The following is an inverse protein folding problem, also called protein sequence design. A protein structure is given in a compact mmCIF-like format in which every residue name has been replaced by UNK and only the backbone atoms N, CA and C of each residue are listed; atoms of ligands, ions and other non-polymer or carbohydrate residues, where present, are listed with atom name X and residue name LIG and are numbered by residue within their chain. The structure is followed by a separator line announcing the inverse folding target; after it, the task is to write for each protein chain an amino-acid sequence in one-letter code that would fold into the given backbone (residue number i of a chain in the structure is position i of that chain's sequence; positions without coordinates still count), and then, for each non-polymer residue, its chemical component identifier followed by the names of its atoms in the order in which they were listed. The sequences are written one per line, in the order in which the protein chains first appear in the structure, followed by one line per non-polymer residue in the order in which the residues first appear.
data_IF_572740295596
#
_entry.id   IF_572740295596
#
_cell.length_a   1.000
_cell.length_b   1.000
_cell.length_c   1.000
_cell.angle_alpha   90.00
_cell.angle_beta   90.00
_cell.angle_gamma   90.00
#
_symmetry.space_group_name_H-M   'P 1'
#
loop_
_entity.id
_entity.type
_entity.pdbx_description
1 polymer ?
#
# COMPACT_ATOMS: atom_id res chain seq x y z
N UNK A 1 -27.13 -0.51 -27.46
CA UNK A 1 -26.17 -1.46 -27.61
C UNK A 1 -25.29 -1.18 -26.69
N UNK A 2 -24.26 -1.96 -26.19
CA UNK A 2 -23.03 -1.82 -25.38
C UNK A 2 -22.16 -1.21 -26.14
N UNK A 3 -21.57 0.70 -25.67
CA UNK A 3 -20.24 1.14 -26.20
C UNK A 3 -19.18 0.34 -26.54
N UNK A 4 -18.59 -1.01 -25.90
CA UNK A 4 -17.66 -1.64 -25.86
C UNK A 4 -18.03 -3.06 -25.43
N UNK A 5 -17.70 -3.87 -26.15
CA UNK A 5 -17.26 -5.14 -25.94
C UNK A 5 -16.24 -5.92 -25.61
N UNK A 6 -15.76 -6.02 -24.34
CA UNK A 6 -14.58 -6.38 -23.57
C UNK A 6 -14.67 -8.28 -23.56
N UNK A 7 -13.83 -9.23 -24.81
CA UNK A 7 -13.75 -10.28 -24.66
C UNK A 7 -12.38 -10.61 -23.30
N UNK A 8 -13.22 -10.70 -21.88
CA UNK A 8 -12.35 -10.95 -20.84
C UNK A 8 -12.28 -12.01 -20.27
N UNK A 9 -10.35 -12.13 -20.83
CA UNK A 9 -10.17 -13.88 -20.91
C UNK A 9 -9.61 -14.42 -19.34
N UNK A 10 -9.61 -13.50 -18.39
CA UNK A 10 -9.18 -13.97 -16.91
C UNK A 10 -9.73 -13.15 -15.79
N UNK A 11 -9.93 -14.00 -14.67
CA UNK A 11 -9.80 -13.33 -13.57
C UNK A 11 -9.28 -11.61 -12.80
N UNK A 12 -7.95 -11.97 -13.46
CA UNK A 12 -7.04 -11.16 -13.30
C UNK A 12 -7.70 -9.94 -13.78
N UNK A 13 -8.20 -9.88 -15.37
CA UNK A 13 -8.75 -8.91 -16.14
C UNK A 13 -9.67 -8.08 -15.84
N UNK A 14 -10.65 -8.93 -15.25
CA UNK A 14 -12.35 -8.87 -14.10
C UNK A 14 -11.14 -7.75 -13.40
N UNK A 15 -10.81 -8.05 -12.45
CA UNK A 15 -10.25 -7.15 -11.49
C UNK A 15 -9.62 -6.33 -11.61
N UNK A 16 -8.32 -6.03 -12.40
CA UNK A 16 -7.79 -4.94 -13.08
C UNK A 16 -9.06 -3.94 -13.68
N UNK A 17 -9.73 -4.30 -14.59
CA UNK A 17 -11.21 -3.72 -14.82
C UNK A 17 -12.00 -2.89 -13.95
N UNK A 18 -12.18 -3.39 -13.09
CA UNK A 18 -13.07 -3.21 -11.87
C UNK A 18 -11.94 -1.86 -10.93
N UNK A 19 -10.88 -2.49 -10.94
CA UNK A 19 -10.08 -1.22 -10.13
C UNK A 19 -10.07 0.05 -10.95
N UNK A 20 -10.13 0.05 -12.20
CA UNK A 20 -9.81 1.12 -13.51
C UNK A 20 -11.33 1.70 -13.79
N UNK A 21 -12.41 1.60 -13.06
CA UNK A 21 -13.88 1.57 -13.23
C UNK A 21 -13.65 2.51 -12.07
N UNK A 22 -13.28 1.45 -10.99
CA UNK A 22 -13.15 3.18 -9.64
C UNK A 22 -12.22 4.13 -9.60
N UNK A 23 -11.31 4.04 -10.31
CA UNK A 23 -10.06 4.91 -10.74
C UNK A 23 -10.58 5.79 -11.69
N UNK A 24 -10.90 5.73 -12.98
CA UNK A 24 -11.64 6.95 -13.59
C UNK A 24 -12.97 7.32 -13.72
N UNK A 25 -14.07 7.03 -11.98
CA UNK A 25 -15.31 7.35 -12.22
C UNK A 25 -15.99 7.91 -13.52
N UNK A 26 -15.84 6.98 -14.87
CA UNK A 26 -16.46 6.35 -15.79
C UNK A 26 -16.64 4.88 -16.16
N UNK A 27 -18.54 4.98 -15.49
CA UNK A 27 -19.17 3.38 -16.25
C UNK A 27 -19.19 3.17 -17.42
N UNK A 28 -18.31 2.52 -18.29
CA UNK A 28 -18.72 1.80 -19.21
C UNK A 28 -19.94 0.43 -19.26
N UNK A 29 -20.75 0.27 -19.70
CA UNK A 29 -22.02 -0.56 -20.47
C UNK A 29 -20.53 -1.72 -20.57
N UNK A 30 -20.22 -2.69 -19.88
CA UNK A 30 -19.34 -3.50 -20.15
C UNK A 30 -20.04 -5.14 -19.74
N UNK A 31 -19.94 -6.04 -21.15
CA UNK A 31 -20.55 -7.33 -20.88
C UNK A 31 -19.14 -8.54 -20.99
N UNK A 32 -19.62 -8.51 -19.75
CA UNK A 32 -18.19 -10.07 -19.69
C UNK A 32 -18.91 -11.25 -20.16
N UNK A 33 -17.68 -11.71 -20.86
CA UNK A 33 -17.78 -13.00 -21.54
C UNK A 33 -17.20 -14.43 -20.37
N UNK A 34 -18.32 -15.23 -19.78
CA UNK A 34 -17.58 -16.09 -18.75
C UNK A 34 -18.14 -17.53 -19.18
N UNK A 35 -17.76 -17.67 -21.27
CA UNK A 35 -18.28 -19.02 -21.62
C UNK A 35 -16.35 -19.81 -20.79
N UNK A 36 -15.71 -19.29 -20.52
CA UNK A 36 -14.40 -20.03 -19.92
C UNK A 36 -14.66 -19.83 -18.60
N UNK A 37 -15.30 -19.27 -17.50
CA UNK A 37 -14.93 -19.33 -16.24
C UNK A 37 -16.51 -19.64 -15.55
N UNK A 38 -15.92 -20.72 -14.85
CA UNK A 38 -17.63 -21.46 -13.59
C UNK A 38 -17.64 -20.13 -12.76
N UNK A 39 -18.91 -20.74 -13.06
CA UNK A 39 -19.24 -19.40 -11.78
C UNK A 39 -20.37 -19.76 -11.18
N UNK A 40 -20.91 -20.04 -9.61
CA UNK A 40 -21.78 -20.98 -9.03
C UNK A 40 -23.42 -20.83 -9.35
N UNK A 41 -23.60 -19.92 -10.10
CA UNK A 41 -24.78 -18.75 -10.39
C UNK A 41 -24.90 -18.54 -11.72
N UNK A 42 -26.67 -18.78 -12.59
CA UNK A 42 -26.57 -18.24 -13.55
C UNK A 42 -26.30 -16.72 -13.71
N UNK A 43 -25.45 -15.82 -14.30
CA UNK A 43 -25.23 -14.77 -14.87
C UNK A 43 -26.88 -13.86 -15.61
N UNK A 44 -27.53 -13.56 -15.23
CA UNK A 44 -28.68 -12.95 -16.06
C UNK A 44 -28.23 -12.05 -16.93
N UNK A 45 -28.35 -11.54 -18.28
CA UNK A 45 -27.89 -10.75 -18.99
C UNK A 45 -27.99 -9.05 -18.12
N UNK A 46 -27.19 -8.97 -17.63
CA UNK A 46 -26.37 -7.66 -16.39
C UNK A 46 -25.79 -7.54 -16.13
N UNK A 47 -25.11 -6.25 -16.65
CA UNK A 47 -23.95 -5.77 -16.25
C UNK A 47 -22.96 -5.85 -14.80
N UNK A 48 -21.77 -6.21 -14.71
CA UNK A 48 -21.40 -5.78 -13.44
C UNK A 48 -21.61 -4.71 -12.40
N UNK A 49 -21.90 -3.56 -13.42
CA UNK A 49 -22.86 -2.04 -12.78
C UNK A 49 -24.02 -2.76 -11.89
N UNK A 50 -24.89 -3.32 -13.08
CA UNK A 50 -26.33 -3.58 -12.32
C UNK A 50 -26.26 -4.48 -11.22
N UNK A 51 -25.76 -5.41 -11.22
CA UNK A 51 -25.42 -6.42 -10.21
C UNK A 51 -25.06 -5.63 -8.72
N UNK A 52 -23.62 -4.85 -9.01
CA UNK A 52 -23.26 -4.34 -7.80
C UNK A 52 -24.03 -3.35 -7.25
N UNK A 53 -25.11 -2.42 -8.05
CA UNK A 53 -25.89 -1.72 -7.77
C UNK A 53 -27.39 -1.69 -7.45
N UNK A 54 -27.81 -3.96 -7.81
CA UNK A 54 -29.16 -4.17 -7.24
C UNK A 54 -29.18 -4.25 -6.10
N UNK A 55 -30.60 -3.93 -5.76
CA UNK A 55 -31.27 -3.99 -4.33
C UNK A 55 -31.33 -5.56 -3.94
N UNK A 56 -29.82 -5.96 -3.34
CA UNK A 56 -29.92 -7.32 -2.74
C UNK A 56 -30.09 -7.11 -0.79
N UNK A 57 -30.30 -8.49 -0.53
CA UNK A 57 -30.61 -8.48 0.88
C UNK A 57 -29.08 -9.09 1.62
N UNK A 58 -28.38 -9.70 0.93
CA UNK A 58 -26.86 -10.30 1.16
C UNK A 58 -26.14 -8.92 1.19
N UNK A 59 -24.95 -9.31 2.50
CA UNK A 59 -23.70 -8.34 2.62
C UNK A 59 -22.69 -8.50 1.58
N UNK A 60 -22.74 -9.28 0.66
CA UNK A 60 -22.16 -10.15 -0.51
C UNK A 60 -22.40 -9.30 -1.39
N UNK A 61 -22.37 -8.31 -2.26
CA UNK A 61 -22.29 -7.80 -3.55
C UNK A 61 -22.29 -8.79 -4.85
N UNK A 62 -21.04 -9.22 -4.94
CA UNK A 62 -19.98 -10.00 -6.04
C UNK A 62 -19.55 -11.34 -5.27
N UNK A 63 -19.46 -12.57 -5.50
CA UNK A 63 -18.52 -13.49 -5.41
C UNK A 63 -18.25 -14.23 -6.60
N UNK A 64 -16.74 -14.09 -7.18
CA UNK A 64 -16.06 -15.18 -8.10
C UNK A 64 -15.22 -16.23 -7.43
N UNK A 65 -15.44 -17.52 -7.28
CA UNK A 65 -14.56 -18.50 -7.28
C UNK A 65 -14.51 -19.20 -8.15
N UNK A 66 -13.07 -19.24 -8.42
CA UNK A 66 -12.67 -20.65 -9.21
C UNK A 66 -11.57 -21.75 -8.40
N UNK A 67 -10.67 -22.67 -9.03
CA UNK A 67 -9.95 -23.39 -8.48
C UNK A 67 -8.83 -22.28 -7.87
N UNK A 68 -8.24 -21.90 -8.52
CA UNK A 68 -7.18 -20.73 -8.18
C UNK A 68 -7.53 -19.18 -7.87
N UNK A 69 -8.96 -18.76 -7.84
CA UNK A 69 -8.91 -17.38 -8.10
C UNK A 69 -10.30 -17.26 -6.95
N UNK A 70 -10.76 -16.49 -5.54
CA UNK A 70 -11.64 -16.17 -5.38
C UNK A 70 -11.73 -14.69 -5.28
N UNK A 71 -12.36 -13.99 -5.40
CA UNK A 71 -12.87 -12.56 -5.67
C UNK A 71 -14.41 -12.26 -4.49
N UNK A 72 -14.09 -11.43 -3.73
CA UNK A 72 -15.36 -10.95 -3.02
C UNK A 72 -15.86 -9.64 -2.77
N UNK A 73 -16.67 -8.52 -3.37
CA UNK A 73 -17.39 -7.48 -3.23
C UNK A 73 -18.51 -7.54 -2.37
N UNK A 74 -17.96 -6.70 -0.91
CA UNK A 74 -18.68 -6.78 -0.11
C UNK A 74 -19.37 -5.25 0.03
N UNK A 75 -20.92 -5.32 0.53
CA UNK A 75 -21.65 -3.97 0.49
C UNK A 75 -22.06 -3.41 1.64
N UNK A 76 -21.72 -4.40 2.86
CA UNK A 76 -22.28 -4.13 4.10
C UNK A 76 -20.98 -4.74 4.69
N UNK A 77 -20.98 -3.79 5.87
CA UNK A 77 -20.08 -4.38 7.03
C UNK A 77 -20.48 -5.14 7.95
N UNK A 78 -20.83 -6.76 7.36
CA UNK A 78 -21.48 -7.69 8.50
C UNK A 78 -20.40 -8.39 8.77
N UNK A 79 -20.36 -8.39 10.34
CA UNK A 79 -19.10 -8.93 11.06
C UNK A 79 -19.27 -10.89 10.80
N UNK A 80 -20.52 -11.22 11.14
CA UNK A 80 -20.74 -12.63 10.63
C UNK A 80 -20.87 -13.23 9.77
N UNK A 81 -21.00 -12.43 8.59
CA UNK A 81 -20.56 -13.38 7.21
C UNK A 81 -19.17 -12.58 6.86
N UNK A 82 -18.22 -11.66 7.13
CA UNK A 82 -16.97 -11.75 7.28
C UNK A 82 -16.59 -12.67 7.82
N UNK A 83 -17.05 -13.56 9.05
CA UNK A 83 -16.61 -14.63 9.79
C UNK A 83 -16.38 -15.43 8.76
N UNK A 84 -17.67 -15.82 8.43
CA UNK A 84 -18.01 -17.12 7.48
C UNK A 84 -17.58 -17.01 6.17
N UNK A 85 -17.25 -15.88 5.61
CA UNK A 85 -16.27 -15.79 4.49
C UNK A 85 -14.71 -15.89 4.60
N UNK A 86 -14.29 -15.74 6.02
CA UNK A 86 -12.97 -16.00 6.19
C UNK A 86 -12.51 -17.21 6.62
N UNK A 87 -13.66 -18.16 7.13
CA UNK A 87 -13.60 -19.36 7.33
C UNK A 87 -13.64 -20.65 5.63
N UNK A 88 -14.61 -20.09 4.88
CA UNK A 88 -14.73 -20.37 3.62
C UNK A 88 -13.48 -20.30 3.11
N UNK A 89 -12.27 -19.63 2.99
CA UNK A 89 -11.12 -19.38 2.89
C UNK A 89 -10.30 -20.36 3.11
N UNK A 90 -10.14 -20.79 4.95
CA UNK A 90 -9.31 -21.19 5.21
C UNK A 90 -9.77 -23.13 4.50
N UNK A 91 -11.07 -22.97 4.87
CA UNK A 91 -11.20 -24.31 3.73
C UNK A 91 -10.99 -24.70 1.87
N UNK A 92 -11.24 -23.50 1.54
CA UNK A 92 -10.82 -23.57 0.10
C UNK A 92 -9.20 -23.65 -0.09
N UNK A 93 -8.20 -23.33 0.96
CA UNK A 93 -6.73 -23.20 0.55
C UNK A 93 -5.77 -24.41 1.82
N UNK A 94 -6.48 -25.09 2.25
CA UNK A 94 -5.98 -26.00 3.32
C UNK A 94 -4.65 -26.24 3.57
N UNK A 95 -3.81 -26.01 2.00
CA UNK A 95 -2.65 -26.41 2.08
C UNK A 95 -1.75 -25.31 2.31
N UNK A 96 -2.65 -24.01 2.83
CA UNK A 96 -1.57 -22.92 2.67
C UNK A 96 -1.38 -22.63 4.52
N UNK A 97 -0.10 -22.18 4.82
CA UNK A 97 0.03 -21.88 6.66
C UNK A 97 -1.34 -21.57 7.56
N UNK A 98 -1.16 -21.87 8.16
CA UNK A 98 -2.29 -21.29 9.19
C UNK A 98 -2.13 -19.35 9.72
N UNK A 99 -0.43 -19.40 9.43
CA UNK A 99 -0.29 -18.08 9.40
C UNK A 99 -0.68 -17.24 8.66
N UNK A 100 -0.58 -17.62 7.59
CA UNK A 100 -1.13 -16.74 6.43
C UNK A 100 -2.52 -16.17 6.50
N UNK A 101 -3.29 -17.36 7.07
CA UNK A 101 -4.52 -17.00 7.56
C UNK A 101 -4.75 -15.64 8.40
N UNK A 102 -4.18 -15.61 9.22
CA UNK A 102 -3.59 -14.51 10.30
C UNK A 102 -3.73 -13.36 9.43
N UNK A 103 -2.77 -12.90 8.91
CA UNK A 103 -2.18 -11.73 7.87
C UNK A 103 -3.68 -11.43 7.16
N UNK A 104 -4.26 -12.08 6.27
CA UNK A 104 -5.07 -11.94 5.73
C UNK A 104 -6.58 -11.20 6.34
N UNK A 105 -6.73 -12.19 7.66
CA UNK A 105 -7.54 -11.48 8.82
C UNK A 105 -6.99 -10.10 8.91
N UNK A 106 -6.22 -9.78 9.54
CA UNK A 106 -5.61 -8.89 9.96
C UNK A 106 -5.90 -7.66 9.10
N UNK A 107 -5.67 -7.82 7.47
CA UNK A 107 -5.54 -6.57 6.63
C UNK A 107 -7.32 -6.38 6.18
N UNK A 108 -8.36 -8.08 6.31
CA UNK A 108 -9.49 -7.44 5.79
C UNK A 108 -10.47 -6.50 6.67
N UNK A 109 -9.95 -6.96 8.20
CA UNK A 109 -10.13 -6.47 9.53
C UNK A 109 -10.03 -5.03 9.39
N UNK A 110 -8.70 -4.45 8.61
CA UNK A 110 -8.36 -3.21 8.74
C UNK A 110 -9.24 -2.30 7.35
N UNK A 111 -9.78 -2.53 6.23
CA UNK A 111 -10.21 -2.71 5.28
C UNK A 111 -12.06 -2.13 5.91
N UNK A 112 -12.38 -3.75 6.62
CA UNK A 112 -13.85 -3.81 7.17
C UNK A 112 -14.10 -2.26 7.89
N UNK A 113 -13.14 -2.17 8.79
CA UNK A 113 -13.26 -0.90 10.13
C UNK A 113 -13.12 -0.08 9.41
N UNK A 114 -12.08 0.50 8.22
CA UNK A 114 -11.60 1.50 7.33
C UNK A 114 -13.04 2.04 6.74
N UNK A 115 -13.69 1.10 5.82
CA UNK A 115 -14.63 1.52 5.05
C UNK A 115 -15.84 2.44 5.72
N UNK A 116 -16.06 2.48 6.38
CA UNK A 116 -17.22 3.71 7.33
C UNK A 116 -17.90 4.17 6.30
N UNK A 117 -18.90 3.70 5.40
CA UNK A 117 -19.30 3.98 4.21
C UNK A 117 -20.95 4.06 4.83
N UNK A 118 -21.97 5.44 4.76
CA UNK A 118 -23.18 4.78 4.63
C UNK A 118 -23.95 3.67 3.97
N UNK A 119 -25.27 3.33 4.27
CA UNK A 119 -25.69 2.51 3.71
C UNK A 119 -25.87 2.40 2.89
N UNK A 120 -25.64 1.43 1.92
CA UNK A 120 -25.92 1.32 -0.09
C UNK A 120 -24.95 1.53 -0.49
N UNK A 121 -23.59 1.37 0.04
CA UNK A 121 -22.33 1.41 -0.75
C UNK A 121 -21.50 0.71 -0.70
N UNK A 122 -20.54 0.15 -1.68
CA UNK A 122 -19.66 -0.86 -1.34
C UNK A 122 -18.59 -0.44 -0.15
N UNK A 123 -18.45 -1.09 0.55
CA UNK A 123 -17.60 -1.28 2.00
C UNK A 123 -16.59 -1.62 1.62
N UNK A 124 -16.17 -2.90 1.29
CA UNK A 124 -14.50 -3.62 0.42
C UNK A 124 -14.67 -4.48 -0.12
N UNK A 125 -13.25 -4.79 -0.77
CA UNK A 125 -12.92 -6.08 -1.73
C UNK A 125 -11.85 -7.25 -1.13
N UNK A 126 -12.27 -8.12 -1.57
CA UNK A 126 -11.12 -8.86 -1.01
C UNK A 126 -10.79 -10.02 -2.65
N UNK A 127 -9.52 -9.85 -2.85
CA UNK A 127 -8.92 -11.06 -4.23
C UNK A 127 -7.78 -11.77 -4.05
N UNK A 128 -8.22 -12.94 -4.09
CA UNK A 128 -6.84 -13.41 -3.81
C UNK A 128 -6.37 -14.74 -5.46
N UNK A 129 -5.07 -15.00 -5.90
CA UNK A 129 -4.94 -15.15 -7.11
C UNK A 129 -3.65 -16.32 -6.83
N UNK A 130 -3.80 -17.61 -6.78
CA UNK A 130 -2.76 -18.48 -6.91
C UNK A 130 -2.59 -18.44 -8.47
N UNK A 131 -0.94 -18.07 -8.89
CA UNK A 131 -0.55 -19.03 -10.43
C UNK A 131 1.16 -19.01 -9.74
N UNK A 132 1.45 -19.40 -10.89
CA UNK A 132 3.28 -20.01 -10.80
C UNK A 132 3.43 -19.71 -9.40
N UNK A 133 2.89 -20.40 -8.76
CA UNK A 133 3.43 -21.16 -7.27
C UNK A 133 3.60 -19.52 -6.57
N UNK A 134 2.68 -18.43 -6.46
CA UNK A 134 2.30 -17.21 -5.84
C UNK A 134 1.02 -17.08 -5.46
N UNK A 135 1.27 -16.61 -4.71
CA UNK A 135 -0.39 -16.11 -4.21
C UNK A 135 -0.89 -14.40 -3.99
N UNK A 136 -0.97 -13.71 -4.75
CA UNK A 136 -1.12 -12.64 -5.15
C UNK A 136 -2.86 -12.19 -3.93
N UNK A 137 -2.60 -11.14 -3.69
CA UNK A 137 -3.82 -10.69 -2.62
C UNK A 137 -3.85 -9.12 -3.36
N UNK A 138 -5.18 -9.12 -2.65
CA UNK A 138 -5.31 -7.33 -2.95
C UNK A 138 -6.98 -7.29 -2.24
N UNK A 139 -6.71 -6.23 -0.98
CA UNK A 139 -7.51 -6.19 0.00
C UNK A 139 -7.64 -4.17 -0.06
N UNK A 140 -8.81 -3.93 -0.81
CA UNK A 140 -9.00 -2.65 -0.74
C UNK A 140 -10.46 -1.96 -0.16
N UNK A 141 -10.71 -0.88 0.55
CA UNK A 141 -11.55 -0.50 1.16
C UNK A 141 -12.24 1.20 0.07
N UNK A 142 -13.46 1.85 0.03
CA UNK A 142 -13.41 2.94 -0.11
C UNK A 142 -13.52 4.18 0.52
N UNK A 143 -13.08 3.65 1.80
CA UNK A 143 -13.41 4.45 3.46
C UNK A 143 -12.43 5.80 3.61
N UNK A 144 -12.43 5.64 4.99
CA UNK A 144 -11.65 6.90 5.61
C UNK A 144 -10.74 6.93 4.94
N UNK A 145 -9.70 5.95 4.80
CA UNK A 145 -8.39 5.87 4.48
C UNK A 145 -7.22 5.92 5.54
N UNK A 146 -5.66 5.32 5.61
CA UNK A 146 -4.94 5.64 6.15
C UNK A 146 -5.02 6.82 7.25
N UNK A 147 -4.91 7.81 6.64
CA UNK A 147 -4.97 9.23 7.12
C UNK A 147 -6.18 9.48 8.05
N UNK A 148 -7.31 9.24 7.53
CA UNK A 148 -8.76 9.45 8.23
C UNK A 148 -8.59 8.19 9.36
N UNK A 149 -8.43 7.17 9.48
CA UNK A 149 -8.06 6.12 10.02
C UNK A 149 -6.58 6.35 11.37
N UNK A 150 -6.04 6.79 11.09
CA UNK A 150 -4.64 7.52 12.12
C UNK A 150 -5.47 8.95 12.81
N UNK A 151 -6.72 10.08 11.96
CA UNK A 151 -7.20 10.65 13.16
C UNK A 151 -7.67 10.30 14.38
N UNK A 152 -8.46 9.16 14.07
CA UNK A 152 -8.89 8.34 15.12
C UNK A 152 -8.19 7.35 15.91
N UNK A 153 -7.31 7.59 16.03
CA UNK A 153 -6.24 6.31 16.70
C UNK A 153 -6.45 6.95 18.09
N UNK A 154 -6.42 5.46 19.04
CA UNK A 154 -6.44 6.08 20.52
C UNK A 154 -4.64 6.82 21.06
N UNK A 155 -3.80 6.41 20.41
CA UNK A 155 -2.57 6.77 20.80
C UNK A 155 -2.34 8.33 20.26
N UNK A 156 -1.30 9.12 20.72
CA UNK A 156 -1.18 10.14 20.37
C UNK A 156 0.19 10.56 19.47
N UNK A 157 1.00 9.98 19.51
CA UNK A 157 1.88 9.77 18.05
C UNK A 157 1.42 9.02 16.55
N UNK A 158 -0.11 8.12 17.27
CA UNK A 158 -0.53 7.79 15.78
C UNK A 158 -1.48 9.00 14.88
N UNK A 159 -2.51 9.70 15.90
CA UNK A 159 -2.69 11.17 15.36
C UNK A 159 -1.97 12.34 15.21
N UNK A 160 -0.47 12.52 15.62
CA UNK A 160 0.38 13.25 15.11
C UNK A 160 1.11 13.23 13.79
N UNK A 161 0.34 11.55 13.09
CA UNK A 161 1.30 11.26 11.79
C UNK A 161 -0.20 11.51 10.76
N UNK A 162 -1.08 11.08 11.47
CA UNK A 162 -2.19 11.25 10.95
C UNK A 162 -2.28 12.80 9.98
N UNK A 163 -1.90 13.75 10.02
CA UNK A 163 -1.08 14.92 9.72
C UNK A 163 -0.64 14.60 8.08
N UNK A 164 0.36 13.56 8.15
CA UNK A 164 1.64 13.07 7.15
C UNK A 164 1.26 11.83 6.33
N UNK A 165 0.70 10.56 7.24
CA UNK A 165 0.23 9.57 7.02
C UNK A 165 0.57 8.66 5.84
N UNK A 166 2.14 8.77 5.19
CA UNK A 166 3.14 8.29 5.04
C UNK A 166 2.71 6.85 5.25
N UNK A 167 2.17 5.52 4.36
CA UNK A 167 2.26 4.18 4.38
C UNK A 167 3.78 3.91 4.66
N UNK A 168 5.00 4.19 4.28
CA UNK A 168 6.04 4.23 5.13
C UNK A 168 6.12 4.15 6.21
N UNK A 169 5.77 5.10 7.19
CA UNK A 169 5.13 5.31 8.87
C UNK A 169 4.81 4.23 9.28
N UNK A 170 3.50 4.13 8.57
CA UNK A 170 3.02 2.55 9.07
C UNK A 170 3.57 1.08 8.74
N UNK A 171 4.74 1.36 8.04
CA UNK A 171 5.44 0.09 8.55
C UNK A 171 6.21 -0.10 9.20
N UNK A 172 6.09 0.56 9.94
CA UNK A 172 7.21 1.04 11.54
C UNK A 172 7.40 -0.02 12.78
N UNK A 173 8.13 -0.95 13.17
CA UNK A 173 8.03 -1.34 14.06
C UNK A 173 7.51 -0.62 15.44
N UNK A 174 7.11 -1.32 16.33
CA UNK A 174 6.00 -0.69 17.69
C UNK A 174 5.62 0.76 17.40
N UNK A 175 5.29 0.70 16.07
CA UNK A 175 4.00 1.55 15.85
C UNK A 175 2.84 0.90 16.07
N UNK A 176 1.79 1.55 16.51
CA UNK A 176 0.14 1.38 16.50
C UNK A 176 -0.75 2.35 17.24
N UNK A 177 -1.58 2.25 16.08
CA UNK A 177 -2.80 3.37 16.02
C UNK A 177 -3.93 3.14 17.08
N UNK A 178 -3.98 2.09 18.21
CA UNK A 178 -4.65 1.48 18.96
C UNK A 178 -3.33 0.85 20.51
N UNK A 179 -2.23 1.52 21.02
CA UNK A 179 -1.42 1.35 21.89
C UNK A 179 -0.31 -0.09 22.16
N UNK A 180 0.90 0.11 22.79
CA UNK A 180 1.37 -1.34 23.11
C UNK A 180 0.92 -2.36 24.08
N UNK A 181 -0.22 -1.57 24.94
CA UNK A 181 -0.47 -2.49 25.86
C UNK A 181 -2.15 -3.38 25.59
N UNK A 182 -2.24 -2.72 24.23
CA UNK A 182 -3.73 -3.59 23.96
C UNK A 182 -3.51 -4.17 23.11
N UNK A 183 -2.21 -5.21 23.04
CA UNK A 183 -1.93 -6.83 22.15
C UNK A 183 -1.81 -6.56 20.46
N UNK A 184 -2.04 -7.75 19.87
CA UNK A 184 -1.39 -7.37 18.47
C UNK A 184 -2.28 -6.76 17.42
N UNK A 185 -3.13 -5.75 18.17
CA UNK A 185 -4.05 -5.08 17.39
C UNK A 185 -3.06 -3.64 17.03
N UNK A 186 -3.47 -3.33 15.58
CA UNK A 186 -2.69 -2.12 14.71
C UNK A 186 -0.78 -2.62 14.14
N UNK A 187 -0.53 -3.92 14.37
CA UNK A 187 0.47 -4.40 13.58
C UNK A 187 0.71 -4.87 12.37
N UNK A 188 -0.95 -5.29 11.63
CA UNK A 188 -0.83 -5.98 10.31
C UNK A 188 0.29 -5.63 9.29
N UNK A 189 -0.13 -4.31 9.19
CA UNK A 189 0.81 -3.57 7.85
C UNK A 189 2.46 -3.84 8.23
N UNK A 190 2.72 -3.67 9.23
CA UNK A 190 4.13 -4.03 9.85
C UNK A 190 4.63 -5.65 9.35
N UNK A 191 3.36 -6.31 9.71
CA UNK A 191 4.01 -7.95 9.84
C UNK A 191 3.48 -8.05 8.29
N UNK A 192 2.60 -7.43 7.30
CA UNK A 192 2.50 -7.75 6.16
C UNK A 192 4.11 -7.73 5.58
N UNK A 193 4.22 -6.08 5.70
CA UNK A 193 5.76 -5.93 4.97
C UNK A 193 7.10 -6.62 5.34
N UNK A 194 6.94 -7.12 6.46
CA UNK A 194 8.23 -7.86 6.92
C UNK A 194 7.67 -9.13 6.19
N UNK A 195 6.86 -9.88 6.10
CA UNK A 195 6.34 -11.22 5.58
C UNK A 195 6.56 -11.22 4.00
N UNK A 196 6.11 -9.81 3.13
CA UNK A 196 6.44 -9.80 1.91
C UNK A 196 8.22 -9.91 2.09
N UNK A 197 9.12 -9.55 2.65
CA UNK A 197 10.28 -8.91 2.38
C UNK A 197 11.16 -10.47 2.70
N UNK A 198 10.79 -11.07 3.41
CA UNK A 198 11.23 -12.38 4.22
C UNK A 198 11.26 -13.37 3.10
N UNK A 199 10.08 -13.27 2.28
CA UNK A 199 9.49 -14.28 1.55
C UNK A 199 10.06 -14.17 -0.12
N UNK A 200 10.61 -12.53 -0.31
CA UNK A 200 10.85 -12.42 -1.55
C UNK A 200 9.37 -12.22 -2.46
N UNK A 201 8.80 -11.72 -2.03
CA UNK A 201 7.36 -10.98 -2.49
C UNK A 201 7.62 -9.70 -3.00
N UNK A 202 6.19 -9.11 -2.53
CA UNK A 202 5.88 -7.40 -3.14
C UNK A 202 4.55 -7.46 -1.69
N UNK A 203 4.79 -6.06 -1.63
CA UNK A 203 3.91 -5.28 -1.27
C UNK A 203 3.52 -3.77 -1.67
N UNK A 204 2.07 -3.86 -1.99
CA UNK A 204 2.13 -1.61 -2.55
C UNK A 204 0.89 -1.46 -1.49
N UNK A 205 1.14 -0.51 -1.09
CA UNK A 205 -0.25 0.35 -0.02
C UNK A 205 -0.25 1.32 -0.80
N UNK A 206 -1.96 1.45 -1.12
CA UNK A 206 -2.50 3.13 -1.62
C UNK A 206 -3.52 3.37 -0.81
N UNK A 207 -3.71 4.81 -0.05
CA UNK A 207 -4.34 5.89 0.49
C UNK A 207 -3.84 7.17 -0.01
N UNK A 208 -5.08 8.01 -0.77
CA UNK A 208 -5.23 9.25 -0.43
C UNK A 208 -4.19 9.76 -1.53
N UNK A 209 -3.27 10.63 -1.56
CA UNK A 209 -2.72 10.61 -2.85
C UNK A 209 -1.06 10.18 -2.68
N UNK A 210 -1.05 8.97 -2.00
CA UNK A 210 0.05 8.71 -1.81
C UNK A 210 0.14 6.92 -1.97
N UNK A 211 1.47 6.46 -2.64
CA UNK A 211 1.66 4.81 -3.02
C UNK A 211 2.84 4.91 -2.20
N UNK A 212 3.14 3.73 -1.46
CA UNK A 212 4.40 3.02 -0.80
C UNK A 212 4.19 1.48 -1.61
N UNK A 213 5.62 0.94 -2.35
CA UNK A 213 5.87 0.16 -3.01
C UNK A 213 6.79 -0.88 -2.45
N UNK A 214 7.49 -2.08 -1.96
CA UNK A 214 7.89 -2.57 -1.55
C UNK A 214 7.82 -3.65 -2.62
N UNK A 215 9.52 -4.12 -3.08
CA UNK A 215 9.58 -5.12 -3.95
C UNK A 215 10.81 -6.21 -3.44
N UNK A 216 10.51 -7.41 -3.08
CA UNK A 216 10.95 -8.15 -2.82
C UNK A 216 12.23 -7.70 -1.45
N UNK A 217 12.94 -7.13 -1.73
CA UNK A 217 14.36 -6.62 -0.44
C UNK A 217 15.40 -5.47 -1.22
N UNK A 218 15.19 -4.95 -2.55
CA UNK A 218 15.54 -4.10 -3.30
C UNK A 218 15.81 -3.21 -2.91
N UNK A 219 13.96 -2.19 -3.00
CA UNK A 219 13.70 -1.47 -3.60
C UNK A 219 12.12 -1.30 -2.54
N UNK A 220 12.40 0.25 -1.81
CA UNK A 220 11.24 0.67 -0.90
C UNK A 220 11.32 1.98 -1.82
N UNK A 221 9.87 2.07 -2.19
CA UNK A 221 9.13 3.62 -3.45
C UNK A 221 8.09 4.13 -2.28
N UNK A 222 8.33 5.18 -2.23
CA UNK A 222 7.14 6.41 -2.00
C UNK A 222 6.82 7.44 -2.90
N UNK A 223 5.63 7.44 -3.69
CA UNK A 223 5.31 8.27 -4.50
C UNK A 223 3.99 8.90 -4.17
N UNK A 224 3.91 10.26 -4.89
CA UNK A 224 2.83 10.80 -4.81
C UNK A 224 1.52 10.33 -6.32
N UNK A 225 0.52 9.99 -6.01
CA UNK A 225 -0.59 9.77 -6.89
C UNK A 225 -1.54 10.13 -7.11
N UNK A 226 -2.36 9.79 -8.12
CA UNK A 226 -4.18 10.49 -7.86
C UNK A 226 -4.47 10.05 -7.16
N UNK A 227 -5.57 11.20 -6.49
CA UNK A 227 -6.09 10.63 -5.08
C UNK A 227 -6.93 9.01 -4.83
N UNK A 228 -6.48 8.27 -4.35
CA UNK A 228 -7.29 6.78 -3.63
C UNK A 228 -8.16 7.22 -2.41
N UNK A 229 -9.69 7.63 -2.77
CA UNK A 229 -10.30 7.35 -1.69
C UNK A 229 -10.28 5.76 -1.22
N UNK A 230 -9.78 5.78 0.20
CA UNK A 230 -10.06 4.77 1.06
C UNK A 230 -8.42 4.03 1.30
N UNK A 231 -8.37 2.59 1.57
CA UNK A 231 -6.79 2.30 1.32
C UNK A 231 -7.13 0.61 0.62
N UNK A 232 -6.28 0.66 -0.32
CA UNK A 232 -5.65 -0.55 -1.32
C UNK A 232 -4.22 -1.30 -0.73
N UNK A 233 -4.89 -2.38 -0.28
CA UNK A 233 -2.92 -3.03 0.17
C UNK A 233 -3.04 -4.20 -0.97
N UNK A 234 -2.53 -4.70 -1.37
CA UNK A 234 -1.95 -5.92 -2.43
C UNK A 234 -0.59 -6.30 -2.26
N UNK A 235 -0.20 -7.29 -2.89
CA UNK A 235 0.72 -7.88 -2.79
C UNK A 235 1.22 -9.30 -3.13
N UNK A 236 2.18 -9.62 -3.33
CA UNK A 236 2.57 -11.34 -3.08
C UNK A 236 3.24 -12.21 -2.64
N UNK A 237 2.95 -13.30 -2.50
CA UNK A 237 3.22 -14.44 -1.39
C UNK A 237 3.72 -15.13 -2.57
N UNK A 238 5.38 -15.65 -1.97
CA UNK A 238 6.33 -16.75 -2.82
C UNK A 238 5.80 -17.77 -2.48
N UNK A 239 5.30 -18.17 -2.74
CA UNK A 239 5.10 -19.89 -1.95
C UNK A 239 5.63 -21.13 -1.61
N UNK A 240 6.93 -20.67 -2.73
CA UNK A 240 8.34 -21.72 -2.65
C UNK A 240 9.55 -20.86 -1.32
N UNK A 241 8.82 -20.03 -0.58
CA UNK A 241 9.91 -19.58 0.36
C UNK A 241 8.85 -19.57 2.19
N UNK A 242 9.70 -20.03 3.09
CA UNK A 242 8.75 -19.79 4.20
C UNK A 242 8.41 -19.02 4.57
N UNK A 243 6.86 -19.01 4.84
CA UNK A 243 6.10 -17.94 5.37
C UNK A 243 6.68 -17.62 7.20
N UNK A 244 7.42 -16.86 7.51
CA UNK A 244 7.96 -16.81 9.15
C UNK A 244 7.16 -15.72 9.43
N UNK A 245 6.16 -15.68 10.12
CA UNK A 245 5.03 -14.94 10.68
C UNK A 245 5.67 -14.53 12.41
N UNK A 246 6.25 -15.64 12.86
CA UNK A 246 6.97 -15.70 14.24
C UNK A 246 8.10 -14.55 14.05
N UNK A 247 9.01 -14.63 13.03
CA UNK A 247 10.50 -13.80 13.16
C UNK A 247 9.69 -12.68 12.70
N UNK A 248 8.46 -12.50 11.84
CA UNK A 248 7.93 -10.92 11.67
C UNK A 248 7.62 -10.11 12.96
N UNK A 249 7.04 -11.07 14.07
CA UNK A 249 6.36 -10.75 15.35
C UNK A 249 7.68 -10.52 16.36
N UNK A 250 8.38 -11.20 16.31
CA UNK A 250 10.03 -11.18 16.98
C UNK A 250 10.59 -9.67 16.71
N UNK A 251 10.79 -9.37 15.08
CA UNK A 251 11.00 -8.06 14.67
C UNK A 251 10.31 -6.68 15.15
N UNK A 252 9.13 -6.85 15.17
CA UNK A 252 7.77 -5.73 15.96
C UNK A 252 7.88 -5.78 17.07
N UNK A 253 8.73 -6.98 18.18
CA UNK A 253 8.96 -6.87 19.23
C UNK A 253 9.70 -6.25 19.33
N UNK A 254 11.08 -6.47 18.92
CA UNK A 254 12.56 -5.61 19.09
C UNK A 254 13.04 -5.41 18.29
N UNK A 255 12.97 -4.08 17.80
CA UNK A 255 13.59 -3.26 16.32
C UNK A 255 14.89 -3.41 16.63
N UNK A 256 15.71 -3.55 17.47
CA UNK A 256 16.93 -3.25 17.44
C UNK A 256 17.43 -4.76 16.59
N UNK A 257 16.47 -5.41 16.35
CA UNK A 257 17.16 -6.91 15.54
C UNK A 257 16.78 -6.67 14.14
N UNK A 258 15.92 -5.71 13.30
CA UNK A 258 16.26 -5.01 12.36
C UNK A 258 17.86 -4.49 11.81
N UNK A 259 18.14 -5.09 10.56
CA UNK A 259 19.10 -4.81 10.46
C UNK A 259 19.20 -3.43 9.62
N UNK A 260 19.71 -2.57 8.91
CA UNK A 260 19.83 -0.84 8.38
C UNK A 260 19.82 -1.19 6.71
N UNK A 261 20.26 -2.64 6.58
CA UNK A 261 20.06 -2.49 5.13
C UNK A 261 19.05 -3.39 4.15
N UNK A 262 17.58 -3.27 5.08
CA UNK A 262 16.65 -3.95 4.89
C UNK A 262 16.32 -3.94 3.58
N UNK A 263 17.08 -2.59 3.04
CA UNK A 263 16.53 -2.42 1.25
C UNK A 263 17.62 -2.05 0.59
N UNK A 264 18.12 -2.42 -0.51
CA UNK A 264 19.31 -2.42 -0.89
C UNK A 264 18.91 -0.79 -1.64
N UNK A 265 17.87 -0.42 -1.71
CA UNK A 265 17.59 1.06 -2.38
C UNK A 265 16.15 1.50 -1.89
N UNK A 266 16.25 3.11 -1.28
CA UNK A 266 14.78 3.76 -0.56
C UNK A 266 14.96 4.58 -1.92
N UNK A 267 13.86 4.94 -2.60
CA UNK A 267 13.52 5.61 -3.65
C UNK A 267 12.25 7.04 -3.12
N UNK A 268 12.07 8.12 -2.61
CA UNK A 268 10.94 9.02 -2.28
C UNK A 268 11.42 9.87 -3.38
N UNK A 269 9.77 10.11 -3.93
CA UNK A 269 9.64 11.30 -4.87
C UNK A 269 9.06 12.02 -4.16
N UNK A 270 9.59 12.90 -4.37
CA UNK A 270 9.49 14.46 -3.10
C UNK A 270 7.64 14.96 -3.62
N UNK A 271 6.61 15.04 -4.81
CA UNK A 271 6.20 14.85 -5.01
C UNK A 271 4.54 14.30 -4.15
N UNK A 272 4.99 13.46 -3.38
CA UNK A 272 4.80 12.75 -2.57
C UNK A 272 3.52 13.57 -1.71
N UNK A 273 4.12 14.47 -1.20
CA UNK A 273 3.98 15.49 0.06
C UNK A 273 3.07 17.05 -0.64
N UNK A 274 3.01 16.33 -2.00
CA UNK A 274 1.40 17.35 -2.40
C UNK A 274 2.37 18.34 -2.97
N UNK A 275 3.04 19.34 -2.88
CA UNK A 275 3.70 20.28 -3.02
C UNK A 275 4.77 20.43 -4.09
N UNK A 276 4.84 21.27 -5.42
CA UNK A 276 5.84 22.10 -6.11
C UNK A 276 6.80 22.73 -6.05
N UNK A 277 6.49 23.59 -4.81
CA UNK A 277 7.25 24.55 -4.12
C UNK A 277 7.66 24.14 -2.85
N UNK A 278 8.31 23.69 -2.50
CA UNK A 278 8.92 22.47 -1.02
C UNK A 278 9.49 24.64 -0.14
N UNK A 279 8.67 24.88 0.36
CA UNK A 279 8.92 26.17 1.35
C UNK A 279 8.43 26.28 2.53
N UNK A 280 7.67 25.75 3.27
CA UNK A 280 7.05 25.69 4.87
C UNK A 280 8.25 25.05 5.55
N UNK A 281 8.46 25.28 6.50
CA UNK A 281 9.15 24.55 7.90
C UNK A 281 8.35 23.38 7.84
N UNK A 282 6.86 23.20 8.11
CA UNK A 282 5.82 22.19 8.11
C UNK A 282 6.27 21.35 7.57
N UNK A 283 6.36 21.12 6.16
CA UNK A 283 6.46 20.28 5.09
C UNK A 283 8.57 19.91 5.00
N UNK A 284 8.85 20.62 5.49
CA UNK A 284 10.24 20.25 5.82
C UNK A 284 10.61 19.16 6.54
N UNK A 285 10.10 19.58 8.18
CA UNK A 285 10.12 18.72 9.20
C UNK A 285 9.39 17.52 8.73
N UNK A 286 8.35 17.43 8.25
CA UNK A 286 7.55 16.08 7.45
C UNK A 286 8.71 15.19 6.56
N UNK A 287 9.06 15.95 5.47
CA UNK A 287 10.08 15.15 5.02
C UNK A 287 11.72 14.86 5.30
N UNK A 288 12.31 15.63 6.19
CA UNK A 288 13.09 15.13 7.03
C UNK A 288 12.83 14.12 7.66
N UNK A 289 11.60 14.04 8.71
CA UNK A 289 11.30 12.48 9.31
C UNK A 289 11.19 11.54 8.53
N UNK A 290 10.62 11.38 7.23
CA UNK A 290 10.42 10.65 6.17
C UNK A 290 11.79 9.86 5.91
N UNK A 291 13.25 11.17 5.46
CA UNK A 291 14.29 10.32 5.45
C UNK A 291 15.25 10.29 6.17
N UNK A 292 14.62 10.11 7.68
CA UNK A 292 15.25 9.50 8.93
C UNK A 292 14.86 8.30 9.18
N UNK A 293 13.63 7.68 8.47
CA UNK A 293 13.65 6.64 8.74
C UNK A 293 13.68 5.88 7.35
N UNK A 294 14.08 6.44 5.95
CA UNK A 294 14.27 5.83 4.95
C UNK A 294 16.14 5.26 5.15
N UNK A 295 16.72 6.40 5.98
CA UNK A 295 17.76 5.84 6.57
C UNK A 295 18.32 4.94 7.74
N UNK A 296 17.08 4.58 8.31
CA UNK A 296 17.09 3.60 9.26
C UNK A 296 17.01 2.07 8.32
N UNK A 297 16.18 1.84 7.36
CA UNK A 297 16.05 0.92 6.56
C UNK A 297 16.81 0.62 5.13
N UNK A 298 17.86 1.65 4.71
CA UNK A 298 18.59 1.62 3.48
C UNK A 298 19.89 2.41 3.40
N UNK A 299 20.67 1.53 2.89
CA UNK A 299 22.24 1.68 2.60
C UNK A 299 22.01 3.24 1.39
N UNK A 300 21.43 2.82 0.52
CA UNK A 300 21.18 4.48 -0.77
C UNK A 300 19.87 4.56 -0.62
N UNK A 301 19.86 5.80 -0.61
CA UNK A 301 18.48 6.68 -1.16
C UNK A 301 18.20 7.82 -2.13
N UNK A 302 17.25 7.58 -2.78
CA UNK A 302 17.41 8.10 -3.66
C UNK A 302 16.38 8.89 -3.94
N UNK A 303 16.50 10.51 -3.99
CA UNK A 303 15.92 11.47 -3.68
C UNK A 303 15.51 12.52 -4.97
N UNK A 304 14.16 11.83 -5.03
CA UNK A 304 13.35 11.89 -6.46
C UNK A 304 12.51 13.30 -7.14
N UNK A 305 13.65 14.46 -7.55
CA UNK A 305 12.97 15.90 -7.53
C UNK A 305 12.04 16.58 -8.82
N UNK A 306 11.38 15.05 -9.69
CA UNK A 306 11.33 15.13 -10.91
C UNK A 306 10.28 15.96 -11.16
N UNK A 307 9.38 16.13 -9.89
CA UNK A 307 8.28 17.09 -9.89
C UNK A 307 8.43 18.21 -9.11
N UNK A 308 9.44 18.55 -8.78
CA UNK A 308 9.19 19.95 -8.39
C UNK A 308 10.29 21.08 -8.65
N UNK A 309 9.62 22.24 -8.73
CA UNK A 309 9.80 23.65 -9.19
C UNK A 309 10.43 24.27 -8.56
N UNK A 310 10.58 24.22 -6.89
CA UNK A 310 11.49 25.33 -6.49
C UNK A 310 11.50 24.48 -4.90
N UNK A 311 12.61 24.99 -4.14
CA UNK A 311 13.16 24.62 -2.56
C UNK A 311 13.55 26.18 -2.00
N UNK A 312 13.17 25.86 -0.86
CA UNK A 312 13.59 26.87 -0.03
C UNK A 312 14.86 26.84 0.37
N UNK A 313 15.37 27.88 0.75
CA UNK A 313 17.11 28.19 1.74
C UNK A 313 16.81 27.33 2.96
N UNK A 314 15.54 27.19 3.68
CA UNK A 314 15.49 26.97 4.58
C UNK A 314 15.89 24.86 4.64
N UNK A 315 14.43 24.96 3.66
CA UNK A 315 15.12 23.07 2.87
C UNK A 315 16.47 22.62 2.72
N UNK A 316 16.65 23.60 1.85
CA UNK A 316 18.08 23.43 1.30
C UNK A 316 19.20 22.87 2.59
N UNK A 317 18.87 23.77 3.75
CA UNK A 317 19.71 24.16 4.63
C UNK A 317 19.32 22.97 5.76
N UNK A 318 18.52 21.72 5.75
CA UNK A 318 18.12 20.43 6.17
C UNK A 318 18.33 19.53 5.64
N UNK A 319 18.30 19.30 4.11
CA UNK A 319 18.75 18.43 3.24
C UNK A 319 20.61 18.50 3.50
N UNK A 320 21.41 19.46 3.17
CA UNK A 320 22.65 19.94 3.19
C UNK A 320 23.10 18.61 5.35
N UNK A 321 22.25 19.23 6.20
CA UNK A 321 22.54 18.65 7.64
C UNK A 321 22.01 16.91 7.60
N UNK A 322 21.23 16.93 7.18
CA UNK A 322 20.97 15.61 6.57
C UNK A 322 21.91 14.29 5.84
N UNK A 323 22.31 15.13 5.01
CA UNK A 323 23.36 14.40 3.99
C UNK A 323 24.84 14.37 4.95
N UNK A 324 24.80 15.41 5.71
CA UNK A 324 26.11 15.54 6.27
C UNK A 324 26.43 14.76 7.69
N UNK A 325 25.03 14.15 8.32
CA UNK A 325 24.66 13.38 9.46
C UNK A 325 24.88 12.10 9.08
N UNK A 326 24.24 11.70 7.81
CA UNK A 326 24.12 10.14 7.24
C UNK A 326 24.91 10.14 6.53
N UNK A 327 26.57 10.30 6.38
CA UNK A 327 27.42 10.24 5.70
C UNK A 327 28.05 8.95 5.36
N UNK A 328 27.50 7.66 6.22
CA UNK A 328 27.44 6.41 5.82
C UNK A 328 26.53 5.57 4.74
N UNK A 329 25.99 6.19 4.45
CA UNK A 329 24.65 6.43 3.17
C UNK A 329 24.78 7.11 1.76
N UNK A 330 24.67 6.27 1.04
CA UNK A 330 24.69 6.77 -0.65
C UNK A 330 23.67 7.60 -0.94
N UNK A 331 23.48 9.08 -0.85
CA UNK A 331 22.22 9.32 -1.34
C UNK A 331 22.89 9.80 -2.88
N UNK A 332 21.59 9.69 -3.85
CA UNK A 332 21.37 10.03 -5.18
C UNK A 332 20.21 10.87 -4.78
N UNK A 333 20.56 12.08 -5.99
CA UNK A 333 19.40 13.34 -6.31
C UNK A 333 19.06 12.84 -7.51
N UNK A 334 17.62 13.00 -7.81
CA UNK A 334 17.41 12.89 -9.20
C UNK A 334 17.10 14.60 -9.74
N UNK A 335 17.49 15.21 -10.55
CA UNK A 335 17.20 16.50 -10.49
C UNK A 335 16.00 16.65 -11.75
N UNK A 336 15.04 17.40 -11.58
CA UNK A 336 14.17 17.61 -12.64
C UNK A 336 14.47 18.21 -14.05
N UNK A 337 14.15 17.42 -14.90
CA UNK A 337 14.55 18.04 -16.26
C UNK A 337 14.27 19.18 -16.62
N UNK A 338 12.97 20.05 -15.67
CA UNK A 338 12.33 21.15 -15.76
C UNK A 338 13.11 22.34 -15.06
N UNK A 339 14.04 22.05 -14.18
CA UNK A 339 14.64 22.41 -13.35
C UNK A 339 15.25 24.03 -14.18
N UNK A 340 14.98 25.19 -13.28
CA UNK A 340 15.36 26.34 -13.61
C UNK A 340 17.16 26.05 -13.33
N UNK A 341 17.76 27.65 -13.44
CA UNK A 341 19.30 27.48 -13.59
C UNK A 341 19.31 27.71 -11.41
N UNK A 342 18.79 28.41 -11.14
CA UNK A 342 18.37 28.39 -9.55
C UNK A 342 18.44 26.92 -8.76
N UNK A 343 17.23 26.36 -9.19
CA UNK A 343 17.14 25.24 -8.92
C UNK A 343 18.32 24.04 -9.00
N UNK A 344 18.75 24.20 -10.32
CA UNK A 344 19.90 23.60 -10.76
C UNK A 344 21.00 23.59 -9.97
N UNK A 345 21.86 24.91 -9.71
CA UNK A 345 22.80 25.78 -8.39
C UNK A 345 22.34 24.45 -7.11
N UNK A 346 21.39 24.96 -6.62
CA UNK A 346 20.58 24.28 -5.30
C UNK A 346 20.94 22.93 -5.07
N UNK A 347 20.36 22.03 -5.72
CA UNK A 347 20.59 20.83 -6.18
C UNK A 347 22.10 20.25 -6.56
N UNK A 348 22.50 20.81 -7.03
CA UNK A 348 23.85 20.36 -7.26
C UNK A 348 24.95 20.44 -6.53
N UNK A 349 24.90 21.61 -5.60
CA UNK A 349 25.39 21.66 -4.29
C UNK A 349 25.67 20.26 -3.29
N UNK A 350 24.09 20.12 -3.27
CA UNK A 350 23.61 18.96 -2.29
C UNK A 350 24.31 17.39 -2.94
N UNK A 351 24.47 17.78 -4.53
CA UNK A 351 25.21 16.55 -5.15
C UNK A 351 26.02 16.57 -4.84
N UNK A 352 27.05 17.18 -4.91
CA UNK A 352 28.62 17.45 -4.61
C UNK A 352 29.24 17.13 -3.59
N UNK A 353 27.88 17.80 -2.21
CA UNK A 353 28.37 17.24 -0.84
C UNK A 353 28.23 15.68 -0.62
N UNK A 354 26.86 15.29 -1.25
CA UNK A 354 26.86 13.93 -0.88
C UNK A 354 27.53 12.61 -2.03
N UNK A 355 27.74 12.77 -3.16
CA UNK A 355 29.16 12.47 -3.57
C UNK A 355 30.41 11.83 -2.57
N UNK A 356 30.80 13.05 -1.58
CA UNK A 356 31.93 12.93 -0.81
C UNK A 356 31.71 12.35 0.21
N UNK A 357 30.74 11.56 0.55
CA UNK A 357 29.79 10.43 1.29
C UNK A 357 30.06 9.14 1.11
N UNK A 358 30.67 8.97 -0.38
CA UNK A 358 30.45 7.84 -0.96
C UNK A 358 31.73 7.00 -0.27
N UNK A 359 31.10 5.99 0.90
CA UNK A 359 32.82 5.17 0.94
C UNK A 359 33.27 4.56 -0.64
N UNK A 360 34.57 4.62 -0.49
CA UNK A 360 35.65 3.99 -1.14
C UNK A 360 35.02 2.22 -1.48
N UNK A 361 34.78 1.69 -2.80
CA UNK A 361 33.93 0.44 -2.97
C UNK A 361 34.81 -0.78 -1.73
#
# INVERSE_FOLDING_TARGET
MPKARLEIASISSIIQYSCDLVLSGHVHDVVFDFSNVRIPFTWPNKSIREILYANHVSPIALELVSRDCRLTVFRKNDHSRRDDWYDQIKNWRKDLPNRFHLMLNELVENVSAHAKLEEGRFCFTVGLLFANKKLYYCVADSGVGLRGSLKEAIVSEAKDVATSACALHLTRAQFTSKGLERGHQGVGLFITSELAQMNEGYLEILSGSQAYEQCDSSVMRVQGISEWKGTMVRGMINLDKEFNYRQAMKLFADPSKLTNDRFLVCQINLNVYGQRALRTRELCEEIIRDLELAAERSTKIILDFTDIDEISQAFHGFLKQFIVKHSHIQILIKIPPTADEDLKEDLQELIELAAKNNPSE
#
